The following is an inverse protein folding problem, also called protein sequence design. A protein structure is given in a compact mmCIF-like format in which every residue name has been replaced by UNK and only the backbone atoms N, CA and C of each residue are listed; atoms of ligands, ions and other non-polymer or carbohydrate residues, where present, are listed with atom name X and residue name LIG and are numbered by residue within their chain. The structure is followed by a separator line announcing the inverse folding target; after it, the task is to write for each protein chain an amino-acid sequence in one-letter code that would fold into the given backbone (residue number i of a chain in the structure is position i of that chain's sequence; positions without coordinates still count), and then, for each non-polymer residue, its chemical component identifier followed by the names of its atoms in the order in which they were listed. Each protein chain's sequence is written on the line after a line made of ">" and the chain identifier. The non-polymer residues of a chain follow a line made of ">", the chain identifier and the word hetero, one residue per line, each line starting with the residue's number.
data_IF_644732320462
#
_entry.id   IF_644732320462
#
_cell.length_a   1.000
_cell.length_b   1.000
_cell.length_c   1.000
_cell.angle_alpha   90.00
_cell.angle_beta   90.00
_cell.angle_gamma   90.00
#
_symmetry.space_group_name_H-M   'P 1'
#
loop_
_entity.id
_entity.type
_entity.pdbx_description
1 polymer ?
#
# COMPACT_ATOMS: atom_id res chain seq x y z
N UNK A 1 -16.67 -5.63 -8.23
CA UNK A 1 -15.39 -5.48 -7.71
C UNK A 1 -15.34 -4.37 -6.76
N UNK A 2 -16.08 -3.23 -6.43
CA UNK A 2 -15.80 -2.30 -4.92
C UNK A 2 -16.01 -3.40 -3.77
N UNK A 3 -16.97 -4.92 -3.96
CA UNK A 3 -17.08 -5.69 -2.93
C UNK A 3 -15.81 -6.41 -2.79
N UNK A 4 -15.09 -6.50 -3.56
CA UNK A 4 -13.59 -7.26 -3.10
C UNK A 4 -12.45 -6.32 -2.42
N UNK A 5 -12.97 -5.33 -2.81
CA UNK A 5 -12.22 -4.27 -1.73
C UNK A 5 -12.85 -4.19 -0.13
N UNK A 6 -13.94 -4.11 -0.45
CA UNK A 6 -14.81 -3.98 0.84
C UNK A 6 -14.40 -5.46 1.71
N UNK A 7 -14.56 -6.22 1.22
CA UNK A 7 -14.50 -7.52 1.75
C UNK A 7 -12.85 -7.73 2.50
N UNK A 8 -11.68 -7.67 1.86
CA UNK A 8 -10.46 -7.15 2.04
C UNK A 8 -10.34 -5.83 3.21
N UNK A 9 -11.30 -5.34 2.86
CA UNK A 9 -10.86 -3.91 4.32
C UNK A 9 -11.69 -4.83 5.27
N UNK A 10 -12.70 -5.17 5.52
CA UNK A 10 -13.45 -5.84 6.81
C UNK A 10 -11.76 -6.68 7.43
N UNK A 11 -11.65 -7.46 6.38
CA UNK A 11 -10.27 -8.41 7.22
C UNK A 11 -9.41 -8.13 7.36
N UNK A 12 -8.78 -6.68 6.95
CA UNK A 12 -7.96 -6.15 7.69
C UNK A 12 -8.28 -5.43 9.17
N UNK A 13 -9.52 -4.88 8.96
CA UNK A 13 -9.86 -4.31 10.18
C UNK A 13 -10.01 -5.50 11.29
N UNK A 14 -10.37 -6.67 10.85
CA UNK A 14 -10.39 -7.77 12.09
C UNK A 14 -9.17 -8.74 12.59
N UNK A 15 -8.30 -8.71 11.34
CA UNK A 15 -7.08 -9.72 11.49
C UNK A 15 -5.77 -8.15 12.17
N UNK A 16 -6.02 -7.05 12.06
CA UNK A 16 -5.04 -5.91 12.71
C UNK A 16 -5.38 -5.20 13.60
N UNK A 17 -4.86 -5.17 14.84
CA UNK A 17 -5.07 -4.10 15.64
C UNK A 17 -4.90 -3.08 15.82
N UNK A 18 -5.52 -2.08 15.02
CA UNK A 18 -4.98 -0.59 14.93
C UNK A 18 -5.74 0.35 16.26
N UNK A 19 -5.28 1.20 17.08
CA UNK A 19 -5.08 2.12 17.84
C UNK A 19 -6.84 3.13 16.93
N UNK A 20 -7.78 2.91 17.72
CA UNK A 20 -9.10 3.95 17.64
C UNK A 20 -9.29 5.01 16.76
N UNK A 21 -7.95 5.74 16.95
CA UNK A 21 -7.55 7.10 16.01
C UNK A 21 -7.34 6.63 14.43
N UNK A 22 -6.61 5.51 14.40
CA UNK A 22 -6.02 4.96 13.23
C UNK A 22 -7.26 4.50 12.23
N UNK A 23 -7.89 3.52 12.93
CA UNK A 23 -8.87 2.73 12.40
C UNK A 23 -9.78 3.87 12.10
N UNK A 24 -10.20 4.91 12.98
CA UNK A 24 -11.36 5.98 12.71
C UNK A 24 -10.80 6.36 11.27
N UNK A 25 -9.55 6.72 11.06
CA UNK A 25 -9.25 7.70 9.64
C UNK A 25 -9.29 6.81 8.58
N UNK A 26 -8.69 5.39 8.65
CA UNK A 26 -8.98 4.23 7.83
C UNK A 26 -10.43 4.14 7.33
N UNK A 27 -11.11 4.16 8.27
CA UNK A 27 -12.29 4.09 7.82
C UNK A 27 -13.42 5.23 6.66
N UNK A 28 -13.06 6.36 7.74
CA UNK A 28 -12.91 7.60 6.84
C UNK A 28 -12.50 7.53 5.11
N UNK A 29 -11.47 7.23 5.53
CA UNK A 29 -10.90 7.52 3.81
C UNK A 29 -11.43 6.08 3.06
N UNK A 30 -11.47 5.03 3.66
CA UNK A 30 -12.04 4.01 2.32
C UNK A 30 -13.72 4.24 2.16
N UNK A 31 -14.40 5.17 2.89
CA UNK A 31 -15.87 5.35 2.70
C UNK A 31 -15.80 6.37 1.51
N UNK A 32 -14.74 7.30 1.57
CA UNK A 32 -14.73 8.56 0.13
C UNK A 32 -13.95 7.82 -0.80
N UNK A 33 -13.17 6.71 -0.81
CA UNK A 33 -12.71 5.46 -1.74
C UNK A 33 -14.06 5.14 -2.46
N UNK A 34 -15.17 4.58 -1.46
CA UNK A 34 -15.96 3.73 -2.13
C UNK A 34 -17.07 4.71 -2.87
N UNK A 35 -17.22 6.38 -1.97
CA UNK A 35 -18.13 7.19 -2.72
C UNK A 35 -17.72 7.88 -4.02
N UNK A 36 -16.49 7.83 -4.41
CA UNK A 36 -15.66 8.20 -5.34
C UNK A 36 -15.50 7.33 -6.36
N UNK A 37 -15.15 6.20 -6.22
CA UNK A 37 -14.60 5.07 -6.85
C UNK A 37 -13.00 5.08 -7.41
N UNK A 38 -13.19 4.79 -8.61
CA UNK A 38 -11.46 4.91 -9.48
C UNK A 38 -11.27 6.26 -10.16
N UNK A 39 -10.28 6.44 -10.43
CA UNK A 39 -10.23 8.03 -11.48
C UNK A 39 -10.80 7.30 -12.39
N UNK A 40 -11.35 8.01 -13.71
CA UNK A 40 -12.16 7.52 -14.85
C UNK A 40 -10.82 8.47 -15.88
N UNK A 41 -10.71 8.09 -17.16
CA UNK A 41 -10.38 8.80 -18.02
C UNK A 41 -10.55 10.25 -18.37
N UNK A 42 -11.36 10.77 -17.78
CA UNK A 42 -12.28 12.43 -17.74
C UNK A 42 -11.09 12.69 -17.45
N UNK A 43 -10.55 12.49 -15.88
CA UNK A 43 -9.40 13.13 -15.40
C UNK A 43 -8.04 13.44 -15.77
N UNK A 44 -7.86 14.66 -16.31
CA UNK A 44 -6.68 15.04 -17.01
C UNK A 44 -5.55 14.18 -16.47
N UNK A 45 -5.12 14.10 -15.30
CA UNK A 45 -4.13 12.94 -14.62
C UNK A 45 -3.95 11.57 -14.88
N UNK A 46 -5.84 11.28 -15.39
CA UNK A 46 -5.80 9.75 -15.80
C UNK A 46 -5.75 9.51 -16.96
N UNK A 47 -5.91 10.41 -17.87
CA UNK A 47 -6.66 9.94 -19.13
C UNK A 47 -5.48 8.66 -20.13
N UNK A 48 -4.68 8.54 -19.97
CA UNK A 48 -4.01 7.34 -20.44
C UNK A 48 -3.76 6.11 -19.53
N UNK A 49 -4.63 5.57 -18.41
CA UNK A 49 -4.55 4.50 -17.95
C UNK A 49 -6.21 4.32 -17.92
N UNK A 50 -6.65 3.07 -17.95
CA UNK A 50 -8.06 2.56 -17.42
C UNK A 50 -7.97 1.12 -16.43
N UNK A 51 -8.42 2.36 -15.68
CA UNK A 51 -8.76 0.94 -14.21
C UNK A 51 -9.24 -0.40 -14.57
N UNK A 52 -10.14 0.09 -15.35
CA UNK A 52 -11.17 -1.02 -15.63
C UNK A 52 -10.18 -2.74 -16.25
N UNK A 53 -9.71 -2.31 -17.15
CA UNK A 53 -8.26 -3.06 -17.45
C UNK A 53 -7.67 -3.58 -16.57
N UNK A 54 -7.24 -3.04 -15.53
CA UNK A 54 -5.91 -3.38 -14.30
C UNK A 54 -6.71 -4.18 -13.54
N UNK A 55 -8.11 -3.80 -13.47
CA UNK A 55 -9.41 -4.27 -12.30
C UNK A 55 -9.72 -5.56 -12.88
N UNK A 56 -9.62 -5.90 -13.46
CA UNK A 56 -9.95 -7.35 -14.73
C UNK A 56 -9.23 -8.38 -14.25
N UNK A 57 -7.71 -7.94 -14.08
CA UNK A 57 -6.79 -8.78 -13.47
C UNK A 57 -7.17 -9.73 -11.96
N UNK A 58 -7.05 -11.27 -12.46
CA UNK A 58 -7.26 -11.70 -11.12
C UNK A 58 -6.36 -11.46 -10.04
N UNK A 59 -6.61 -10.88 -8.88
CA UNK A 59 -5.47 -11.11 -7.42
C UNK A 59 -6.31 -11.67 -6.06
N UNK A 60 -5.52 -12.21 -5.64
CA UNK A 60 -6.15 -13.26 -4.56
C UNK A 60 -6.20 -12.37 -3.41
N UNK A 61 -5.47 -11.05 -3.12
CA UNK A 61 -5.68 -11.06 -2.10
C UNK A 61 -4.46 -9.48 -2.06
N UNK A 62 -5.90 -7.80 -1.14
CA UNK A 62 -4.76 -7.02 -1.03
C UNK A 62 -3.84 -7.00 -0.24
N UNK A 63 -3.80 -7.44 0.72
CA UNK A 63 -2.90 -7.44 1.85
C UNK A 63 -2.22 -8.88 2.63
N UNK A 64 -2.09 -9.64 1.53
CA UNK A 64 -1.36 -11.30 1.76
C UNK A 64 -0.22 -11.44 0.57
N UNK A 65 1.26 -11.60 1.42
CA UNK A 65 2.14 -11.98 1.03
C UNK A 65 2.09 -13.76 0.23
N UNK A 66 2.27 -13.91 -0.90
CA UNK A 66 2.22 -15.44 -1.43
C UNK A 66 3.42 -15.97 -0.62
N UNK A 67 3.25 -16.97 0.56
CA UNK A 67 4.49 -17.85 1.22
C UNK A 67 5.07 -18.73 0.28
N UNK A 68 4.77 -18.90 -0.87
CA UNK A 68 5.46 -19.97 -2.05
C UNK A 68 6.57 -19.57 -2.91
N UNK A 69 6.83 -18.02 -3.06
CA UNK A 69 7.94 -17.67 -3.45
C UNK A 69 9.39 -17.46 -2.82
N UNK A 70 10.13 -18.52 -2.87
CA UNK A 70 11.41 -18.30 -2.77
C UNK A 70 12.36 -17.20 -2.98
N UNK A 71 11.63 -16.08 -2.25
CA UNK A 71 12.42 -14.75 -2.19
C UNK A 71 14.13 -14.20 -2.46
N UNK A 72 14.55 -15.31 -1.50
CA UNK A 72 15.61 -15.13 -1.47
C UNK A 72 16.74 -15.39 -2.58
N UNK A 73 16.67 -15.97 -3.34
CA UNK A 73 17.60 -16.01 -4.91
C UNK A 73 16.97 -15.23 -5.94
N UNK A 74 15.70 -14.46 -5.87
CA UNK A 74 15.22 -13.44 -6.90
C UNK A 74 15.37 -11.69 -6.69
N UNK A 75 15.50 -11.27 -4.99
CA UNK A 75 15.99 -10.25 -4.74
C UNK A 75 17.36 -10.37 -5.11
N UNK A 76 18.31 -11.01 -4.52
CA UNK A 76 19.79 -10.87 -4.64
C UNK A 76 20.38 -10.33 -5.93
N UNK A 77 19.61 -11.33 -7.09
CA UNK A 77 19.85 -10.74 -8.44
C UNK A 77 19.57 -8.72 -8.53
N UNK A 78 18.36 -8.93 -8.09
CA UNK A 78 18.12 -6.95 -8.42
C UNK A 78 19.35 -6.00 -7.59
N UNK A 79 20.10 -5.70 -8.49
CA UNK A 79 20.79 -4.52 -8.25
C UNK A 79 21.86 -4.35 -7.20
N UNK A 80 22.85 -4.93 -7.70
CA UNK A 80 24.41 -5.01 -6.77
C UNK A 80 25.55 -3.65 -7.21
N UNK A 81 25.09 -2.70 -7.89
CA UNK A 81 25.70 -1.89 -9.09
C UNK A 81 26.04 -0.57 -8.61
N UNK A 82 25.03 -0.65 -7.15
CA UNK A 82 25.13 0.83 -6.65
C UNK A 82 25.43 1.15 -4.82
N UNK A 83 25.74 1.46 -4.42
CA UNK A 83 26.34 1.49 -2.78
C UNK A 83 24.88 2.62 -2.16
N UNK A 84 23.95 1.83 -1.73
CA UNK A 84 22.19 2.30 -1.63
C UNK A 84 21.09 1.48 -0.20
N UNK A 85 21.26 2.29 0.69
CA UNK A 85 20.06 1.74 1.24
C UNK A 85 18.61 1.27 0.54
N UNK A 86 18.34 -0.33 1.24
CA UNK A 86 17.68 -0.73 0.16
C UNK A 86 16.37 -0.94 1.50
N UNK A 87 15.22 -1.13 0.76
CA UNK A 87 13.68 -1.50 0.92
C UNK A 87 13.07 -2.89 0.10
N UNK A 88 12.79 -3.60 0.64
CA UNK A 88 12.13 -4.52 -0.28
C UNK A 88 10.51 -5.01 -0.08
N UNK A 89 9.91 -4.65 -0.48
CA UNK A 89 8.56 -4.64 -0.90
C UNK A 89 7.71 -5.84 -2.33
N UNK A 90 7.26 -6.71 -1.05
CA UNK A 90 6.56 -7.77 -2.06
C UNK A 90 5.30 -7.46 -2.15
N UNK A 91 4.35 -7.26 -3.38
CA UNK A 91 2.63 -6.86 -3.45
C UNK A 91 2.60 -5.87 -2.34
N UNK A 92 3.58 -4.77 -2.22
CA UNK A 92 3.27 -3.43 -1.40
C UNK A 92 3.43 -3.93 -0.18
N UNK A 93 3.85 -5.04 0.32
CA UNK A 93 3.79 -5.00 1.55
C UNK A 93 5.47 -5.21 1.86
N UNK A 94 5.47 -4.24 3.06
CA UNK A 94 7.38 -4.68 3.70
C UNK A 94 7.54 -5.81 3.69
N UNK A 95 8.32 -6.23 3.35
CA UNK A 95 9.28 -7.47 3.60
C UNK A 95 10.43 -7.52 4.38
N UNK A 96 11.61 -6.30 3.69
CA UNK A 96 13.03 -6.96 4.32
C UNK A 96 13.28 -5.31 3.86
N UNK A 97 14.51 -4.74 4.84
CA UNK A 97 15.09 -3.60 4.42
C UNK A 97 16.85 -4.27 4.95
N UNK A 98 17.57 -3.10 3.89
CA UNK A 98 19.16 -3.87 4.37
C UNK A 98 19.97 -1.98 4.19
N UNK A 99 20.43 -1.29 5.67
CA UNK A 99 20.53 -0.03 6.12
C UNK A 99 21.83 -0.02 6.10
N UNK A 100 22.74 -0.26 5.00
CA UNK A 100 24.43 -0.45 5.41
C UNK A 100 24.96 0.49 4.73
N UNK A 101 24.58 1.33 4.08
CA UNK A 101 25.57 2.74 3.57
C UNK A 101 25.02 3.73 4.52
N UNK A 102 25.69 5.42 3.81
CA UNK A 102 25.47 6.69 4.61
C UNK A 102 24.29 6.98 4.73
N UNK A 103 23.74 7.31 5.71
CA UNK A 103 22.44 7.72 6.52
C UNK A 103 21.55 6.91 6.52
N UNK A 104 21.85 5.65 6.31
CA UNK A 104 21.08 4.59 6.96
C UNK A 104 20.59 4.95 8.68
N UNK A 105 21.00 5.44 9.57
CA UNK A 105 20.78 5.98 10.76
C UNK A 105 19.44 6.72 10.55
N UNK A 106 18.93 7.40 9.66
CA UNK A 106 18.10 9.03 9.04
C UNK A 106 16.69 7.94 8.30
N UNK A 107 17.00 6.91 8.51
CA UNK A 107 15.67 5.98 7.85
C UNK A 107 15.36 4.56 9.07
N UNK A 108 13.88 4.78 9.00
CA UNK A 108 12.79 4.34 10.16
C UNK A 108 11.86 3.81 9.48
N UNK A 109 11.97 2.34 9.74
CA UNK A 109 10.49 1.44 9.03
C UNK A 109 9.80 1.79 11.10
N UNK A 110 8.10 1.85 10.43
CA UNK A 110 7.96 1.94 12.13
C UNK A 110 6.63 1.47 11.67
N UNK A 111 5.64 1.24 12.73
CA UNK A 111 4.23 0.50 12.44
C UNK A 111 3.19 1.57 13.11
N UNK A 112 4.29 2.88 13.53
CA UNK A 112 3.16 3.98 13.63
C UNK A 112 2.74 4.60 12.57
N UNK A 113 1.34 5.12 12.12
CA UNK A 113 0.88 5.44 11.13
C UNK A 113 1.00 6.75 11.22
N UNK A 114 1.01 7.78 10.76
CA UNK A 114 0.38 9.36 10.83
C UNK A 114 0.00 9.41 9.46
N UNK A 115 -1.51 10.13 9.76
CA UNK A 115 -2.30 10.47 8.72
C UNK A 115 -2.78 11.68 8.92
N UNK A 116 -2.38 12.39 7.66
CA UNK A 116 -2.87 14.02 7.45
C UNK A 116 -4.55 14.01 7.90
N UNK A 117 -5.09 15.16 8.49
CA UNK A 117 -6.08 15.09 9.17
C UNK A 117 -7.43 15.60 8.21
N UNK A 118 -6.54 15.91 7.24
CA UNK A 118 -7.11 16.06 6.07
C UNK A 118 -7.71 14.75 4.82
N UNK A 119 -8.93 14.75 4.21
CA UNK A 119 -9.55 13.74 2.92
C UNK A 119 -8.00 14.72 1.95
N UNK A 120 -7.65 13.40 1.08
CA UNK A 120 -7.34 13.77 0.30
C UNK A 120 -8.89 13.57 -1.16
N UNK A 121 -8.91 14.68 -1.71
CA UNK A 121 -9.52 14.76 -3.02
C UNK A 121 -9.01 12.91 -4.29
N UNK A 122 -7.92 13.13 -3.49
CA UNK A 122 -7.77 11.63 -4.80
C UNK A 122 -7.76 10.56 -4.33
N UNK A 123 -8.77 9.72 -4.46
CA UNK A 123 -9.15 8.66 -4.54
C UNK A 123 -8.37 7.83 -4.08
N UNK A 124 -7.25 7.25 -5.05
CA UNK A 124 -6.39 6.15 -4.47
C UNK A 124 -5.62 6.58 -3.53
N UNK A 125 -5.30 7.69 -3.14
CA UNK A 125 -4.85 8.07 -2.20
C UNK A 125 -5.52 7.47 -0.60
N UNK A 126 -7.31 8.10 -1.25
CA UNK A 126 -7.84 7.64 0.63
C UNK A 126 -7.82 5.98 -0.05
N UNK A 127 -7.69 5.03 -0.89
CA UNK A 127 -7.48 3.75 -1.18
C UNK A 127 -6.14 3.55 -0.36
N UNK A 128 -4.99 3.91 -0.89
CA UNK A 128 -3.54 3.64 -0.25
C UNK A 128 -3.69 3.86 1.72
N UNK A 129 -4.43 4.93 1.61
CA UNK A 129 -4.11 5.11 3.54
C UNK A 129 -5.13 4.32 3.86
N UNK A 130 -6.13 3.59 3.55
CA UNK A 130 -7.25 2.54 4.17
C UNK A 130 -6.52 1.02 4.21
N UNK A 131 -5.56 1.07 3.35
CA UNK A 131 -5.03 -0.18 3.50
C UNK A 131 -3.17 -0.12 4.23
N UNK A 132 -2.82 0.77 4.11
CA UNK A 132 -1.41 1.00 4.85
C UNK A 132 -1.13 0.47 5.97
N UNK A 133 -0.03 -0.30 5.94
CA UNK A 133 0.27 -1.30 7.30
C UNK A 133 1.57 -0.84 7.81
N UNK A 134 2.55 0.01 6.94
CA UNK A 134 3.91 0.43 7.95
C UNK A 134 3.98 1.98 6.47
N UNK A 135 4.88 2.65 7.44
CA UNK A 135 5.67 3.93 6.92
C UNK A 135 6.86 3.66 6.98
N UNK A 136 7.49 4.53 5.85
CA UNK A 136 9.02 4.51 6.35
C UNK A 136 8.93 6.38 6.76
N UNK A 137 9.91 6.59 7.39
CA UNK A 137 10.19 7.86 7.80
C UNK A 137 12.24 8.08 7.83
#
# INVERSE_FOLDING_TARGET
>A
MLDKFQLNFNRLVKEKNFSPDVLKIKKLNFDNFLKNGFPSKKLEDWKFLDFNQILKSEFESLDSVSEKVDIQKEFFKIVKEFDHNQVFLLDGVFFKSNFEFDDAEKIKISDDLYFDKKINQNSLVNLNHSFVGKRMI
#
